data_IF_888967786750
#
_entry.id   IF_888967786750
#
_cell.length_a   1.000
_cell.length_b   1.000
_cell.length_c   1.000
_cell.angle_alpha   90.00
_cell.angle_beta   90.00
_cell.angle_gamma   90.00
#
_symmetry.space_group_name_H-M   'P 1'
#
loop_
_entity.id
_entity.type
_entity.pdbx_description
1 polymer ?
#
# COMPACT_ATOMS: atom_id res chain seq x y z
N UNK A 1 35.27 -10.15 -5.78
CA UNK A 1 34.57 -9.49 -4.98
C UNK A 1 33.48 -9.11 -5.87
N UNK A 2 31.91 -8.86 -5.01
CA UNK A 2 31.28 -8.33 -5.34
C UNK A 2 31.01 -6.99 -5.06
N UNK A 3 30.91 -6.04 -6.32
CA UNK A 3 31.12 -4.77 -5.88
C UNK A 3 29.72 -3.82 -5.10
N UNK A 4 29.81 -3.93 -4.15
CA UNK A 4 29.13 -3.68 -3.05
C UNK A 4 28.05 -2.42 -3.75
N UNK A 5 26.94 -2.78 -3.95
CA UNK A 5 25.78 -1.50 -4.65
C UNK A 5 26.12 -0.14 -3.75
N UNK A 6 26.41 1.09 -4.74
CA UNK A 6 26.02 2.19 -4.29
C UNK A 6 24.87 2.55 -3.16
N UNK A 7 25.24 3.19 -2.18
CA UNK A 7 24.06 3.27 -1.00
C UNK A 7 23.46 4.54 -1.60
N UNK A 8 22.23 4.17 -1.71
CA UNK A 8 21.11 5.17 -2.47
C UNK A 8 21.45 6.36 -1.39
N UNK A 9 21.46 6.39 -0.09
CA UNK A 9 21.45 7.40 0.76
C UNK A 9 22.86 8.34 0.68
N UNK A 10 23.64 8.09 -0.62
CA UNK A 10 24.71 8.98 -1.09
C UNK A 10 24.53 9.64 -1.76
N UNK A 11 23.02 9.77 -2.63
CA UNK A 11 22.08 10.69 -3.35
C UNK A 11 22.90 10.59 -4.80
N UNK A 12 23.90 9.62 -5.34
CA UNK A 12 24.58 9.59 -6.31
C UNK A 12 25.78 10.95 -6.33
N UNK A 13 25.99 11.67 -4.76
CA UNK A 13 27.23 12.35 -5.11
C UNK A 13 26.37 13.91 -4.96
N UNK A 14 25.12 14.28 -5.39
CA UNK A 14 24.63 15.42 -5.40
C UNK A 14 24.02 15.77 -4.16
N UNK A 15 23.91 16.69 -3.43
CA UNK A 15 23.31 17.61 -2.30
C UNK A 15 21.52 17.61 -2.37
N UNK A 16 21.04 17.33 -0.80
CA UNK A 16 19.64 17.16 -1.28
C UNK A 16 18.34 18.48 -1.67
N UNK A 17 19.11 19.57 -1.62
CA UNK A 17 18.03 20.98 -2.48
C UNK A 17 18.30 20.17 -3.73
N UNK A 18 19.57 19.90 -4.27
CA UNK A 18 19.61 19.77 -5.79
C UNK A 18 18.78 18.47 -6.58
N UNK A 19 18.80 17.22 -5.49
CA UNK A 19 17.55 16.14 -5.68
C UNK A 19 17.03 16.54 -5.91
N UNK A 20 15.93 17.44 -4.79
CA UNK A 20 14.87 17.83 -4.68
C UNK A 20 14.31 18.56 -6.13
N UNK A 21 15.37 19.37 -6.45
CA UNK A 21 15.07 20.35 -7.38
C UNK A 21 14.87 19.55 -9.12
N UNK A 22 15.35 18.39 -9.02
CA UNK A 22 15.55 17.30 -10.35
C UNK A 22 14.33 16.58 -9.78
N UNK A 23 14.00 16.04 -9.12
CA UNK A 23 12.69 15.09 -8.26
C UNK A 23 11.74 15.78 -8.78
N UNK A 24 11.43 17.36 -8.16
CA UNK A 24 10.32 18.49 -8.87
C UNK A 24 10.26 18.36 -10.48
N UNK A 25 10.85 18.04 -10.87
CA UNK A 25 10.97 18.78 -12.55
C UNK A 25 10.52 17.44 -13.48
N UNK A 26 11.04 16.10 -12.83
CA UNK A 26 10.74 15.11 -13.38
C UNK A 26 9.14 14.62 -13.04
N UNK A 27 8.60 14.63 -12.03
CA UNK A 27 7.40 14.63 -11.16
C UNK A 27 6.51 15.28 -12.22
N UNK A 28 6.55 16.53 -12.95
CA UNK A 28 5.85 17.34 -14.24
C UNK A 28 6.74 16.85 -15.19
N UNK A 29 7.65 16.70 -15.73
CA UNK A 29 7.77 16.11 -17.22
C UNK A 29 7.27 14.73 -17.25
N UNK A 30 6.68 13.59 -16.14
CA UNK A 30 6.43 12.51 -15.96
C UNK A 30 4.72 12.47 -15.82
N UNK A 31 4.17 13.70 -15.52
CA UNK A 31 2.78 13.73 -14.95
C UNK A 31 2.43 13.02 -13.84
N UNK A 32 3.07 12.99 -12.81
CA UNK A 32 2.84 12.37 -11.83
C UNK A 32 1.63 12.65 -10.89
N UNK A 33 0.91 13.88 -11.39
CA UNK A 33 -0.53 14.37 -10.86
C UNK A 33 -1.26 13.89 -11.77
N UNK A 34 -1.38 13.66 -13.17
CA UNK A 34 -2.32 12.78 -14.19
C UNK A 34 -2.27 11.41 -13.95
N UNK A 35 -0.61 10.70 -13.46
CA UNK A 35 -0.78 9.26 -12.92
C UNK A 35 -1.20 9.19 -11.83
N UNK A 36 -1.36 9.80 -10.88
CA UNK A 36 -1.85 9.94 -9.44
C UNK A 36 -3.54 9.79 -9.86
N UNK A 37 -3.86 10.56 -10.61
CA UNK A 37 -5.41 10.49 -10.73
C UNK A 37 -6.32 9.22 -11.56
N UNK A 38 -5.33 8.47 -12.59
CA UNK A 38 -5.32 7.17 -13.21
C UNK A 38 -5.20 6.47 -11.93
N UNK A 39 -4.32 6.28 -11.53
CA UNK A 39 -4.34 5.41 -10.19
C UNK A 39 -5.00 5.76 -9.54
N UNK A 40 -5.84 6.65 -8.68
CA UNK A 40 -7.01 6.79 -8.18
C UNK A 40 -8.78 6.04 -8.71
N UNK A 41 -8.53 6.58 -10.13
CA UNK A 41 -9.63 5.61 -10.43
C UNK A 41 -9.74 3.83 -10.51
N UNK A 42 -8.21 3.67 -10.94
CA UNK A 42 -8.19 2.03 -11.12
C UNK A 42 -8.26 1.31 -9.88
N UNK A 43 -7.68 2.53 -8.38
CA UNK A 43 -8.20 2.51 -6.84
C UNK A 43 -9.30 1.59 -6.80
N UNK A 44 -10.35 2.64 -7.31
CA UNK A 44 -11.75 2.85 -6.77
C UNK A 44 -12.27 1.66 -7.84
N UNK A 45 -11.84 1.24 -8.49
CA UNK A 45 -12.26 0.41 -9.88
C UNK A 45 -11.59 -1.29 -9.25
N UNK A 46 -10.89 -1.46 -8.59
CA UNK A 46 -10.45 -2.40 -7.78
C UNK A 46 -10.43 -2.35 -6.22
N UNK A 47 -11.69 -1.32 -5.96
CA UNK A 47 -12.21 -1.48 -4.35
C UNK A 47 -12.75 -2.75 -4.54
N UNK A 48 -14.16 -2.61 -5.54
CA UNK A 48 -15.14 -3.68 -5.45
C UNK A 48 -14.73 -5.24 -5.34
N UNK A 49 -13.94 -5.34 -5.78
CA UNK A 49 -13.55 -6.69 -6.27
C UNK A 49 -12.64 -7.31 -5.45
N UNK A 50 -12.01 -6.24 -4.93
CA UNK A 50 -11.26 -6.75 -3.32
C UNK A 50 -12.09 -6.87 -2.38
N UNK A 51 -13.08 -6.20 -1.86
CA UNK A 51 -13.97 -6.42 -1.04
C UNK A 51 -14.69 -7.62 -0.97
N UNK A 52 -15.13 -8.01 -2.24
CA UNK A 52 -15.67 -9.27 -2.84
C UNK A 52 -15.31 -10.50 -2.03
N UNK A 53 -13.62 -10.35 -2.29
CA UNK A 53 -12.40 -11.03 -1.75
C UNK A 53 -12.19 -11.32 -0.74
N UNK A 54 -12.14 -10.22 -0.47
CA UNK A 54 -12.02 -10.27 1.46
C UNK A 54 -13.22 -11.15 2.13
N UNK A 55 -14.89 -10.55 1.46
CA UNK A 55 -16.07 -11.26 2.34
C UNK A 55 -16.19 -12.66 1.85
N UNK A 56 -15.53 -13.36 0.66
CA UNK A 56 -15.54 -14.95 0.06
C UNK A 56 -14.34 -15.62 1.32
N UNK A 57 -13.21 -14.87 1.58
CA UNK A 57 -12.29 -15.52 2.03
C UNK A 57 -12.90 -15.26 3.49
N UNK A 58 -13.40 -14.48 4.12
CA UNK A 58 -13.85 -14.42 5.25
C UNK A 58 -15.17 -15.57 5.62
N UNK A 59 -15.97 -15.51 4.52
CA UNK A 59 -16.66 -16.51 4.27
C UNK A 59 -16.55 -18.08 4.27
N UNK A 60 -15.42 -18.06 3.96
CA UNK A 60 -14.55 -19.42 3.98
C UNK A 60 -13.80 -19.74 4.83
N UNK A 61 -13.57 -18.93 5.57
CA UNK A 61 -12.66 -18.76 7.33
C UNK A 61 -13.26 -19.22 8.36
N UNK A 62 -14.67 -18.54 8.14
CA UNK A 62 -16.11 -18.88 9.17
C UNK A 62 -16.85 -18.98 8.73
N UNK A 63 -16.76 -20.69 9.06
CA UNK A 63 -17.77 -21.46 8.87
C UNK A 63 -18.98 -21.39 9.91
N UNK A 64 -20.49 -21.08 8.71
CA UNK A 64 -21.38 -21.31 10.10
C UNK A 64 -21.14 -22.09 10.85
N UNK A 65 -21.60 -21.42 12.20
CA UNK A 65 -21.40 -21.86 13.86
C UNK A 65 -20.26 -21.79 14.72
N UNK A 66 -19.09 -21.46 13.90
CA UNK A 66 -17.38 -21.21 14.86
C UNK A 66 -17.73 -19.70 15.38
N UNK A 67 -16.71 -20.15 16.52
CA UNK A 67 -16.69 -18.91 17.17
C UNK A 67 -16.16 -17.71 16.83
N UNK A 68 -14.74 -18.46 15.25
CA UNK A 68 -14.76 -16.94 14.76
C UNK A 68 -15.55 -16.24 14.05
N UNK A 69 -16.35 -16.87 13.03
CA UNK A 69 -17.58 -16.29 12.53
C UNK A 69 -18.18 -15.29 13.72
N UNK A 70 -18.93 -15.76 14.72
CA UNK A 70 -19.33 -14.84 15.98
C UNK A 70 -18.15 -13.34 16.18
N UNK A 71 -16.96 -14.12 16.55
CA UNK A 71 -16.33 -13.08 16.85
C UNK A 71 -15.51 -11.41 15.81
N UNK A 72 -15.99 -11.94 14.43
CA UNK A 72 -15.57 -11.47 13.63
C UNK A 72 -16.50 -10.43 13.35
N UNK A 73 -17.71 -11.17 13.14
CA UNK A 73 -19.21 -10.29 12.86
C UNK A 73 -19.17 -9.21 14.51
N UNK A 74 -18.77 -9.63 15.20
CA UNK A 74 -19.06 -8.61 16.26
C UNK A 74 -17.74 -7.27 16.77
N UNK A 75 -16.71 -8.13 15.95
CA UNK A 75 -15.78 -7.07 15.73
C UNK A 75 -16.06 -6.09 14.52
N UNK A 76 -16.95 -6.43 13.37
CA UNK A 76 -17.08 -5.37 12.46
C UNK A 76 -18.44 -4.97 13.13
N UNK A 77 -19.41 -5.22 14.11
CA UNK A 77 -20.42 -4.33 14.54
C UNK A 77 -19.92 -3.52 15.48
N UNK A 78 -19.34 -3.38 16.20
CA UNK A 78 -18.29 -2.39 16.90
C UNK A 78 -17.72 -1.29 16.43
N UNK A 79 -17.51 -1.59 15.06
CA UNK A 79 -16.73 -0.57 13.66
C UNK A 79 -17.67 0.04 12.96
N UNK A 80 -18.52 -0.75 12.61
CA UNK A 80 -19.64 -0.12 11.57
C UNK A 80 -21.19 0.02 12.50
N UNK A 81 -21.82 1.75 11.42
CA UNK A 81 -22.69 2.09 12.40
C UNK A 81 -23.74 0.59 11.62
N UNK A 82 -24.44 0.72 12.60
CA UNK A 82 -25.82 -0.43 12.79
C UNK A 82 -26.30 -0.53 11.32
N UNK A 83 -26.61 0.12 10.04
CA UNK A 83 -27.16 -0.08 9.12
C UNK A 83 -26.19 -0.77 8.06
N UNK A 84 -24.54 -0.25 8.36
CA UNK A 84 -23.39 -0.82 7.06
C UNK A 84 -23.26 -2.53 7.87
N UNK A 85 -23.66 -2.55 9.25
CA UNK A 85 -23.43 -4.04 9.97
C UNK A 85 -23.79 -5.00 9.25
N UNK A 86 -25.26 -4.56 9.36
CA UNK A 86 -26.11 -5.21 8.63
C UNK A 86 -26.38 -5.94 7.24
N UNK A 87 -26.11 -5.04 6.53
CA UNK A 87 -25.77 -5.14 5.25
C UNK A 87 -24.30 -5.86 4.81
N UNK A 88 -23.33 -5.49 5.33
CA UNK A 88 -21.97 -6.78 5.19
C UNK A 88 -22.28 -8.04 5.74
N UNK A 89 -23.44 -8.57 7.33
CA UNK A 89 -23.64 -9.70 7.44
C UNK A 89 -24.96 -10.29 6.41
N UNK A 90 -25.46 -9.52 5.73
CA UNK A 90 -26.01 -10.27 4.82
C UNK A 90 -25.51 -10.56 3.54
N UNK A 91 -24.85 -9.63 2.88
CA UNK A 91 -23.87 -9.71 1.93
C UNK A 91 -22.89 -10.93 2.08
N UNK A 92 -22.33 -11.23 3.12
CA UNK A 92 -21.63 -12.17 3.52
C UNK A 92 -22.10 -13.70 3.67
N UNK A 93 -23.80 -13.66 3.83
CA UNK A 93 -24.11 -14.57 4.31
C UNK A 93 -24.75 -15.15 3.02
N UNK A 94 -25.24 -14.32 2.03
CA UNK A 94 -25.79 -14.36 1.12
C UNK A 94 -24.65 -15.31 -0.30
N UNK A 95 -23.34 -14.61 0.09
CA UNK A 95 -22.06 -14.88 -0.73
C UNK A 95 -22.30 -16.86 -0.53
N UNK A 96 -21.96 -17.09 1.11
CA UNK A 96 -21.41 -18.25 1.56
C UNK A 96 -22.91 -19.08 1.61
N UNK A 97 -23.82 -18.77 1.79
CA UNK A 97 -25.15 -20.02 1.60
C UNK A 97 -25.23 -20.10 0.54
N UNK A 98 -24.96 -19.76 -0.58
CA UNK A 98 -25.44 -20.22 -2.21
C UNK A 98 -24.37 -21.00 -2.66
N UNK A 99 -23.07 -21.20 -1.94
CA UNK A 99 -21.67 -20.97 -3.01
C UNK A 99 -21.54 -22.71 -2.77
N UNK A 100 -21.70 -23.50 -3.65
CA UNK A 100 -20.69 -24.70 -3.75
C UNK A 100 -19.59 -24.30 -3.79
N UNK A 101 -18.48 -25.08 -3.32
CA UNK A 101 -17.32 -24.79 -3.00
C UNK A 101 -16.33 -24.20 -4.63
N UNK A 102 -16.61 -25.12 -5.48
CA UNK A 102 -16.32 -24.52 -7.02
C UNK A 102 -16.60 -22.93 -7.29
N UNK A 103 -17.94 -22.92 -6.91
CA UNK A 103 -18.15 -21.32 -7.35
C UNK A 103 -17.58 -20.32 -6.34
N UNK A 104 -17.54 -20.71 -5.22
CA UNK A 104 -17.06 -19.84 -4.22
C UNK A 104 -15.33 -19.53 -4.88
N UNK A 105 -14.93 -20.40 -5.04
CA UNK A 105 -13.17 -20.42 -5.45
C UNK A 105 -13.13 -19.73 -6.82
N UNK A 106 -13.87 -20.19 -7.94
CA UNK A 106 -14.12 -19.18 -9.17
C UNK A 106 -14.26 -17.70 -8.56
N UNK A 107 -15.28 -16.94 -8.08
CA UNK A 107 -15.47 -15.73 -8.14
C UNK A 107 -14.02 -15.47 -6.56
N UNK A 108 -13.86 -16.30 -6.29
CA UNK A 108 -12.48 -15.82 -5.37
C UNK A 108 -11.24 -15.38 -6.51
N UNK A 109 -11.00 -16.47 -7.35
CA UNK A 109 -9.63 -16.16 -8.49
C UNK A 109 -10.36 -15.01 -9.10
N UNK A 110 -11.59 -14.92 -9.74
CA UNK A 110 -12.11 -13.72 -10.20
C UNK A 110 -12.22 -12.48 -9.82
N UNK A 111 -12.73 -12.20 -8.40
CA UNK A 111 -12.19 -11.14 -8.03
C UNK A 111 -10.73 -10.67 -7.91
N UNK A 112 -9.84 -11.40 -7.12
CA UNK A 112 -8.79 -11.29 -6.83
C UNK A 112 -7.63 -10.84 -8.00
N UNK A 113 -8.29 -11.29 -9.58
CA UNK A 113 -7.86 -11.08 -10.58
C UNK A 113 -8.38 -9.62 -11.13
N UNK A 114 -9.76 -8.91 -10.73
CA UNK A 114 -10.15 -8.00 -10.88
C UNK A 114 -9.30 -6.95 -10.30
N UNK A 115 -9.23 -6.98 -8.62
CA UNK A 115 -8.60 -6.28 -7.78
C UNK A 115 -7.11 -6.25 -8.10
N UNK A 116 -6.19 -7.13 -8.92
CA UNK A 116 -5.01 -6.76 -9.20
C UNK A 116 -5.00 -5.82 -10.61
N UNK A 117 -6.18 -5.17 -11.40
CA UNK A 117 -5.94 -4.15 -11.88
C UNK A 117 -5.25 -3.05 -11.30
N UNK A 118 -6.02 -2.51 -10.10
CA UNK A 118 -5.16 -1.34 -9.28
C UNK A 118 -3.64 -1.58 -9.72
N UNK A 119 -2.50 -2.65 -9.22
CA UNK A 119 -1.54 -2.70 -9.00
C UNK A 119 -0.94 -2.90 -10.79
N UNK A 120 -1.81 -3.46 -11.61
CA UNK A 120 -1.03 -3.34 -12.93
C UNK A 120 -1.13 -1.53 -13.30
N UNK A 121 -1.77 -0.76 -13.12
CA UNK A 121 -1.61 0.28 -13.17
C UNK A 121 -0.40 1.35 -12.68
N UNK A 122 -0.51 0.69 -11.23
CA UNK A 122 0.70 1.26 -10.33
C UNK A 122 2.02 0.81 -11.10
N UNK A 123 1.84 -0.56 -11.51
CA UNK A 123 3.28 -0.79 -12.65
C UNK A 123 3.40 -0.02 -13.63
N UNK A 124 2.92 0.35 -14.30
CA UNK A 124 2.68 1.11 -15.54
C UNK A 124 3.52 2.47 -14.94
N UNK A 125 2.57 3.45 -14.01
CA UNK A 125 2.71 4.17 -13.73
C UNK A 125 4.68 4.48 -13.00
N UNK A 126 4.55 3.55 -12.34
CA UNK A 126 6.25 3.53 -11.69
C UNK A 126 7.02 3.18 -12.87
N UNK A 127 6.34 2.15 -13.86
CA UNK A 127 7.47 2.25 -14.80
C UNK A 127 7.76 3.75 -16.03
N UNK A 128 6.92 4.82 -15.68
CA UNK A 128 6.92 5.88 -16.27
C UNK A 128 8.30 6.57 -15.72
N UNK A 129 8.15 6.58 -13.98
CA UNK A 129 8.56 7.11 -13.11
C UNK A 129 9.99 6.79 -13.03
N UNK A 130 10.19 5.92 -13.67
CA UNK A 130 11.81 5.01 -13.32
C UNK A 130 12.26 5.27 -15.20
N UNK A 131 11.80 5.68 -15.85
CA UNK A 131 12.10 5.63 -17.41
C UNK A 131 12.58 4.25 -18.07
N UNK A 132 11.44 3.32 -17.14
CA UNK A 132 11.30 1.92 -17.64
C UNK A 132 10.75 1.65 -18.78
N UNK A 133 11.43 0.86 -19.75
CA UNK A 133 9.70 -0.06 -20.66
C UNK A 133 9.89 -1.29 -20.10
N UNK A 134 8.60 -1.50 -20.35
CA UNK A 134 8.12 -2.55 -19.67
C UNK A 134 8.25 -3.96 -20.69
N UNK A 135 9.42 -4.81 -20.32
CA UNK A 135 9.87 -5.94 -21.05
C UNK A 135 9.19 -7.43 -21.12
N UNK A 136 8.36 -7.14 -19.48
CA UNK A 136 7.83 -8.43 -19.24
C UNK A 136 6.65 -8.73 -20.09
N UNK A 137 6.40 -10.20 -20.55
CA UNK A 137 5.44 -10.56 -21.23
C UNK A 137 4.16 -10.37 -20.42
N UNK A 138 2.45 -10.01 -20.89
CA UNK A 138 1.63 -9.87 -19.96
C UNK A 138 1.43 -10.38 -18.92
N UNK A 139 1.57 -12.17 -19.12
CA UNK A 139 1.33 -12.55 -18.00
C UNK A 139 2.30 -12.74 -16.55
N UNK A 140 3.72 -12.37 -17.07
CA UNK A 140 4.75 -12.19 -16.10
C UNK A 140 3.84 -10.70 -15.30
N UNK A 141 3.96 -9.92 -16.18
CA UNK A 141 3.36 -8.25 -15.27
C UNK A 141 1.89 -8.74 -14.29
N UNK A 142 1.26 -9.43 -15.41
CA UNK A 142 0.33 -9.83 -14.52
C UNK A 142 0.35 -10.47 -12.53
N UNK A 143 1.38 -11.80 -12.93
CA UNK A 143 1.65 -12.97 -11.97
C UNK A 143 2.20 -11.99 -10.70
N UNK A 144 3.19 -11.12 -11.40
CA UNK A 144 3.76 -9.86 -10.16
C UNK A 144 2.91 -9.25 -9.72
N UNK A 145 1.74 -8.80 -10.47
CA UNK A 145 0.53 -7.54 -9.62
C UNK A 145 -0.24 -8.52 -8.92
N UNK A 146 -0.52 -9.88 -9.33
CA UNK A 146 -1.28 -10.34 -8.33
C UNK A 146 -0.75 -10.67 -7.29
N UNK A 147 0.35 -10.94 -7.11
CA UNK A 147 1.57 -11.38 -5.88
C UNK A 147 1.66 -10.45 -4.96
N UNK A 148 1.55 -9.33 -5.13
CA UNK A 148 1.37 -7.58 -4.84
C UNK A 148 0.40 -7.42 -4.04
N UNK A 149 -0.53 -7.77 -4.81
CA UNK A 149 -2.15 -7.76 -4.37
C UNK A 149 -2.12 -8.31 -2.70
N UNK A 150 -1.74 -9.90 -3.36
CA UNK A 150 -2.02 -10.34 -2.07
C UNK A 150 -0.82 -10.15 -0.95
N UNK A 151 0.00 -9.57 -0.83
CA UNK A 151 1.30 -9.57 -0.14
C UNK A 151 1.08 -8.00 0.63
N UNK A 152 0.52 -7.58 -0.13
CA UNK A 152 0.00 -5.54 0.41
C UNK A 152 -0.95 -5.76 1.15
N UNK A 153 -2.03 -6.59 0.25
CA UNK A 153 -3.56 -7.11 1.26
C UNK A 153 -2.92 -7.74 2.39
N UNK A 154 -1.76 -8.78 2.66
CA UNK A 154 -1.49 -9.20 3.90
C UNK A 154 -1.03 -8.17 4.82
N UNK A 155 -0.12 -7.29 4.24
CA UNK A 155 0.55 -6.60 5.27
C UNK A 155 -0.49 -5.28 6.15
N UNK A 156 -1.35 -4.67 5.20
CA UNK A 156 -2.66 -4.16 5.67
C UNK A 156 -3.56 -4.74 6.49
N UNK A 157 -3.86 -5.95 6.27
CA UNK A 157 -4.72 -7.00 7.48
C UNK A 157 -3.85 -6.91 8.92
N UNK A 158 -2.67 -7.18 8.37
CA UNK A 158 -1.69 -7.40 9.71
C UNK A 158 -1.62 -6.07 10.03
N UNK A 159 -1.74 -4.92 9.76
CA UNK A 159 -1.27 -3.89 10.65
C UNK A 159 -2.05 -3.72 10.81
N UNK A 160 -3.53 -3.97 10.33
CA UNK A 160 -4.95 -3.04 10.55
C UNK A 160 -5.07 -4.34 12.38
N UNK A 161 -4.65 -5.14 12.04
CA UNK A 161 -4.92 -6.09 13.06
C UNK A 161 -4.09 -5.95 14.43
N UNK A 162 -3.18 -5.71 14.28
CA UNK A 162 -2.22 -5.22 15.21
C UNK A 162 -2.65 -3.40 15.85
N UNK A 163 -3.16 -2.50 15.25
CA UNK A 163 -3.49 -1.44 15.48
C UNK A 163 -5.17 -1.81 16.09
N UNK A 164 -5.54 -2.13 15.90
CA UNK A 164 -7.28 -2.35 16.53
C UNK A 164 -7.04 -3.41 17.96
N UNK A 165 -6.10 -4.46 17.73
CA UNK A 165 -6.22 -5.76 18.94
C UNK A 165 -4.93 -5.68 19.35
N UNK A 166 -4.00 -4.61 19.07
CA UNK A 166 -2.69 -4.36 20.04
C UNK A 166 -2.66 -3.97 21.06
N UNK A 167 -3.26 -3.66 21.69
CA UNK A 167 -3.73 -3.33 22.98
C UNK A 167 -3.77 -4.15 23.97
N UNK A 168 -5.30 -5.17 23.64
CA UNK A 168 -5.30 -6.78 24.32
C UNK A 168 -4.36 -7.68 24.12
N UNK A 169 -3.58 -7.46 22.67
CA UNK A 169 -2.66 -8.30 22.84
C UNK A 169 -1.14 -7.83 23.73
N UNK A 170 -1.09 -6.84 23.65
CA UNK A 170 -0.04 -5.93 24.49
C UNK A 170 0.00 -6.48 26.51
N UNK A 171 -1.61 -6.08 26.39
CA UNK A 171 -1.88 -6.36 27.68
C UNK A 171 -1.44 -7.72 28.46
N UNK A 172 -1.90 -8.80 27.40
CA UNK A 172 -1.94 -10.30 27.89
C UNK A 172 -0.19 -10.88 27.52
N UNK A 173 0.28 -10.61 26.72
CA UNK A 173 1.70 -10.84 27.03
C UNK A 173 2.74 -9.97 27.83
N UNK A 174 2.33 -8.91 28.30
CA UNK A 174 2.72 -8.13 29.67
C UNK A 174 2.56 -8.93 31.04
N UNK A 175 1.12 -9.38 31.24
CA UNK A 175 0.65 -10.34 32.33
C UNK A 175 1.36 -11.90 32.34
N UNK A 176 1.14 -12.65 30.95
CA UNK A 176 2.11 -13.58 31.40
C UNK A 176 3.72 -13.63 31.38
N UNK A 177 4.14 -12.53 30.56
CA UNK A 177 5.76 -12.11 31.33
C UNK A 177 6.21 -11.82 32.21
N UNK A 178 5.12 -11.18 33.34
CA UNK A 178 5.20 -10.53 34.32
C UNK A 178 6.15 -9.58 34.24
N UNK A 179 5.77 -8.67 33.44
CA UNK A 179 6.43 -7.53 32.74
C UNK A 179 5.87 -5.94 33.84
N UNK A 180 4.95 -6.08 34.43
CA UNK A 180 4.12 -5.13 34.97
C UNK A 180 3.88 -3.88 33.48
N UNK A 181 3.24 -2.84 34.31
CA UNK A 181 2.65 -1.75 33.69
C UNK A 181 3.99 -1.09 32.41
N UNK A 182 5.35 -1.26 32.86
CA UNK A 182 6.18 -0.98 32.08
C UNK A 182 6.54 -1.10 30.63
N UNK A 183 6.60 -2.79 30.73
CA UNK A 183 6.35 -3.88 29.75
C UNK A 183 5.32 -3.68 28.86
N UNK A 184 4.13 -3.25 29.62
CA UNK A 184 3.29 -3.31 28.39
C UNK A 184 3.10 -2.05 27.70
N UNK A 185 3.79 -1.25 28.36
CA UNK A 185 4.17 0.41 27.34
C UNK A 185 5.11 -0.09 26.32
N UNK A 186 6.07 -0.82 26.40
CA UNK A 186 6.97 -1.43 26.33
C UNK A 186 6.66 -2.07 25.00
N UNK A 187 5.44 -2.92 25.18
CA UNK A 187 4.82 -3.70 24.04
C UNK A 187 3.98 -2.96 23.06
N UNK A 188 3.07 -2.26 23.76
CA UNK A 188 2.63 -1.23 22.73
C UNK A 188 3.51 0.00 21.53
N UNK A 189 4.70 0.06 22.37
CA UNK A 189 5.88 0.97 21.32
C UNK A 189 5.89 0.05 20.48
N UNK A 190 6.55 -1.34 20.88
CA UNK A 190 6.72 -2.06 20.14
C UNK A 190 5.68 -2.63 18.64
N UNK A 191 4.58 -2.28 18.81
CA UNK A 191 3.85 -2.35 17.93
C UNK A 191 3.58 -1.33 16.92
N UNK A 192 3.86 -0.22 17.39
CA UNK A 192 4.32 1.11 16.81
C UNK A 192 5.43 0.37 15.61
N UNK A 193 6.37 0.46 16.01
CA UNK A 193 7.64 0.06 15.11
C UNK A 193 7.06 -1.43 14.53
N UNK A 194 6.65 -2.25 14.73
CA UNK A 194 5.95 -3.62 13.60
C UNK A 194 4.87 -2.76 12.34
N UNK A 195 4.01 -1.83 13.32
CA UNK A 195 3.36 -0.75 11.63
C UNK A 195 3.83 -0.06 10.86
N UNK A 196 4.95 0.84 11.45
CA UNK A 196 6.05 1.28 10.52
C UNK A 196 6.49 -0.08 9.74
N UNK A 197 7.00 -0.58 10.16
CA UNK A 197 8.15 -1.74 9.99
C UNK A 197 6.78 -2.05 8.47
N UNK A 198 5.81 -2.77 8.65
CA UNK A 198 5.08 -3.14 7.87
C UNK A 198 4.52 -2.03 6.08
N UNK A 199 4.98 -0.89 7.56
CA UNK A 199 4.68 0.41 5.80
C UNK A 199 5.95 0.92 4.85
N UNK A 200 7.04 0.47 5.85
CA UNK A 200 8.13 0.61 5.01
C UNK A 200 8.30 -0.70 3.78
N UNK A 201 8.38 -2.61 4.43
CA UNK A 201 8.11 -3.27 3.98
C UNK A 201 7.45 -3.29 2.41
N UNK A 202 6.34 -2.59 2.48
CA UNK A 202 5.22 -2.66 1.58
C UNK A 202 5.45 -1.35 0.21
N UNK A 203 6.63 -0.17 0.80
CA UNK A 203 6.85 0.77 0.11
C UNK A 203 8.57 -0.07 -0.83
N UNK A 204 9.14 -0.83 0.20
CA UNK A 204 9.99 -1.31 -1.03
C UNK A 204 9.83 -2.71 -1.54
N UNK A 205 9.14 -3.26 -1.48
CA UNK A 205 8.18 -4.57 -1.79
C UNK A 205 7.55 -3.87 -3.41
N UNK A 206 7.09 -2.22 -3.48
CA UNK A 206 6.26 -1.87 -4.05
C UNK A 206 7.54 -1.31 -5.54
N UNK A 207 8.43 -0.52 -4.91
CA UNK A 207 9.78 0.01 -5.65
C UNK A 207 10.23 -1.22 -6.19
N UNK A 208 10.38 -2.45 -5.34
CA UNK A 208 11.78 -3.69 -5.92
C UNK A 208 11.09 -4.40 -6.80
N UNK A 209 9.57 -4.36 -6.75
CA UNK A 209 8.62 -5.61 -7.73
C UNK A 209 8.01 -4.88 -8.80
N UNK A 210 7.18 -3.74 -8.65
CA UNK A 210 6.74 -3.21 -9.49
C UNK A 210 7.31 -2.67 -11.17
N UNK A 211 8.40 -2.10 -11.15
CA UNK A 211 9.41 -0.98 -11.99
C UNK A 211 9.87 -2.46 -12.16
N UNK A 212 10.07 -2.31 -14.09
CA UNK A 212 10.39 -3.24 -14.59
C UNK A 212 12.17 -3.02 -14.68
N UNK A 213 12.75 -2.94 -13.78
CA UNK A 213 14.49 -2.77 -13.54
C UNK A 213 15.11 -3.51 -14.12
N UNK A 214 16.12 -3.46 -15.13
CA UNK A 214 17.34 -4.40 -15.57
C UNK A 214 17.73 -5.08 -14.69
N UNK A 215 18.36 -4.23 -13.45
CA UNK A 215 19.08 -4.55 -12.24
C UNK A 215 18.24 -4.29 -10.77
N UNK A 216 17.54 -4.61 -10.69
CA UNK A 216 16.38 -4.00 -9.47
C UNK A 216 17.26 -4.77 -7.75
N UNK A 217 17.54 -3.69 -6.92
CA UNK A 217 18.38 -4.13 -5.74
C UNK A 217 17.51 -3.60 -4.81
N UNK A 218 17.36 -4.52 -3.68
CA UNK A 218 16.74 -4.40 -2.93
C UNK A 218 16.90 -3.71 -1.49
N UNK A 219 16.01 -2.64 -1.17
CA UNK A 219 16.24 -1.84 0.13
C UNK A 219 15.52 -1.92 0.96
N UNK A 220 15.40 -2.24 2.13
CA UNK A 220 14.33 -2.59 3.44
C UNK A 220 13.57 -0.82 3.07
N UNK A 221 14.87 0.57 3.57
CA UNK A 221 14.46 2.01 3.81
C UNK A 221 15.44 2.43 2.89
N UNK A 222 14.57 2.77 1.66
CA UNK A 222 14.80 3.60 0.59
C UNK A 222 14.95 4.85 0.91
N UNK A 223 15.51 5.67 0.23
CA UNK A 223 15.08 7.44 0.44
C UNK A 223 13.84 7.93 0.15
N UNK A 224 13.22 7.42 -1.18
CA UNK A 224 12.34 7.43 -1.95
C UNK A 224 10.83 6.53 -0.71
N UNK A 225 11.24 5.59 -0.34
CA UNK A 225 10.47 5.01 0.69
C UNK A 225 10.28 5.79 1.93
N UNK A 226 10.83 6.32 2.19
CA UNK A 226 11.23 7.09 3.54
C UNK A 226 10.53 8.76 3.15
N UNK A 227 10.65 9.28 2.19
CA UNK A 227 9.53 10.06 1.61
C UNK A 227 8.55 9.99 1.38
N UNK A 228 7.69 8.55 0.85
CA UNK A 228 6.79 7.98 0.52
C UNK A 228 5.92 8.08 1.65
N UNK A 229 6.29 7.43 2.83
CA UNK A 229 5.99 7.20 4.08
C UNK A 229 5.76 8.16 4.62
N UNK A 230 6.31 9.27 4.57
CA UNK A 230 6.45 10.67 5.32
C UNK A 230 5.19 11.36 3.94
N UNK A 231 5.22 11.40 2.89
CA UNK A 231 4.07 11.75 2.66
C UNK A 231 2.79 11.32 2.79
N UNK A 232 3.02 10.11 3.38
CA UNK A 232 1.72 9.04 3.40
C UNK A 232 0.79 9.33 4.54
N UNK A 233 1.77 9.48 5.66
CA UNK A 233 1.89 10.11 6.89
C UNK A 233 0.93 11.46 6.96
N UNK A 234 1.82 11.98 6.18
CA UNK A 234 1.19 13.49 6.17
C UNK A 234 -0.38 13.66 5.46
N UNK A 235 -0.20 13.43 4.30
CA UNK A 235 -1.87 13.01 4.11
C UNK A 235 -2.53 12.41 4.70
N UNK A 236 -2.58 11.40 5.25
CA UNK A 236 -3.36 10.29 5.91
C UNK A 236 -3.63 11.60 7.52
N UNK A 237 -2.98 12.24 7.80
CA UNK A 237 -2.95 13.60 9.02
C UNK A 237 -4.02 14.53 8.81
N UNK A 238 -3.78 14.72 7.21
CA UNK A 238 -4.13 16.35 6.77
C UNK A 238 -5.98 15.78 6.56
N UNK A 239 -6.02 14.87 5.76
CA UNK A 239 -7.21 14.05 5.27
C UNK A 239 -8.05 13.59 6.92
N UNK A 240 -7.81 13.30 7.65
CA UNK A 240 -8.20 13.23 9.19
C UNK A 240 -8.87 14.68 9.24
N UNK A 241 -7.68 15.71 9.59
CA UNK A 241 -8.35 16.85 9.88
C UNK A 241 -9.66 17.56 8.81
N UNK A 242 -9.48 17.38 7.35
CA UNK A 242 -10.23 17.60 6.26
C UNK A 242 -11.19 17.07 6.85
N UNK A 243 -11.90 15.97 7.12
CA UNK A 243 -12.54 14.99 7.74
C UNK A 243 -13.46 15.79 8.76
N UNK A 244 -12.68 16.32 9.74
CA UNK A 244 -12.96 16.74 10.91
C UNK A 244 -13.91 18.15 11.00
N UNK A 245 -13.41 18.97 10.07
CA UNK A 245 -13.63 20.14 9.67
C UNK A 245 -14.56 20.82 8.54
N UNK A 246 -14.70 19.75 7.75
CA UNK A 246 -15.66 19.58 6.10
C UNK A 246 -16.98 18.48 6.28
N UNK A 247 -16.91 18.31 7.17
CA UNK A 247 -18.21 16.83 7.22
C UNK A 247 -19.68 16.93 7.01
N UNK A 248 -19.63 18.35 6.77
CA UNK A 248 -20.85 18.71 6.15
C UNK A 248 -21.29 18.20 4.06
N UNK A 249 -19.98 18.44 3.43
CA UNK A 249 -19.99 17.48 2.53
C UNK A 249 -20.49 16.12 2.01
N UNK A 250 -21.24 14.89 3.06
CA UNK A 250 -21.94 13.98 2.64
C UNK A 250 -23.42 14.35 3.42
N UNK A 251 -23.67 15.97 3.72
CA UNK A 251 -25.26 16.46 3.76
C UNK A 251 -25.48 17.17 2.64
N UNK A 252 -24.33 17.71 2.06
CA UNK A 252 -24.51 18.18 0.05
C UNK A 252 -24.61 17.44 -0.79
N UNK A 253 -24.16 16.24 -0.89
CA UNK A 253 -23.48 15.22 -1.47
C UNK A 253 -24.05 13.67 -1.57
N UNK A 254 -24.65 13.69 -0.23
CA UNK A 254 -25.06 12.33 0.21
C UNK A 254 -23.70 11.18 0.21
N UNK A 255 -24.10 10.17 -0.74
CA UNK A 255 -23.55 8.94 -1.36
C UNK A 255 -22.38 9.36 -2.24
N UNK A 256 -22.56 10.80 -3.16
CA UNK A 256 -21.50 10.85 -4.37
C UNK A 256 -20.19 11.59 -3.61
N UNK A 257 -21.02 12.19 -2.25
CA UNK A 257 -19.76 13.15 -1.48
C UNK A 257 -18.71 11.98 -1.14
N UNK A 258 -19.03 10.83 -0.61
CA UNK A 258 -18.34 9.83 0.17
C UNK A 258 -16.92 9.42 -1.21
N UNK A 259 -17.76 8.88 -2.20
CA UNK A 259 -16.88 8.71 -3.39
C UNK A 259 -16.05 9.42 -4.07
N UNK A 260 -16.06 10.60 -3.76
CA UNK A 260 -15.29 11.78 -4.23
C UNK A 260 -14.28 11.92 -3.10
N UNK A 261 -14.50 12.11 -1.80
CA UNK A 261 -13.49 12.35 -0.67
C UNK A 261 -13.04 10.76 -1.12
N UNK A 262 -12.77 9.60 -1.15
CA UNK A 262 -12.70 8.37 -1.19
C UNK A 262 -11.59 8.67 -2.38
N UNK A 263 -12.00 9.00 -3.82
CA UNK A 263 -11.07 8.92 -4.87
C UNK A 263 -10.31 10.03 -4.52
N UNK A 264 -10.38 11.17 -3.78
CA UNK A 264 -9.48 12.09 -3.26
C UNK A 264 -8.29 11.71 -2.68
N UNK A 265 -8.51 10.17 -1.61
CA UNK A 265 -7.63 9.61 -0.49
C UNK A 265 -6.56 8.66 -1.55
N UNK A 266 -7.49 8.30 -2.55
CA UNK A 266 -6.85 7.09 -3.45
C UNK A 266 -5.95 8.20 -4.66
N UNK A 267 -6.17 9.18 -4.84
CA UNK A 267 -5.25 10.21 -5.34
C UNK A 267 -4.12 10.74 -4.53
N UNK A 268 -4.22 11.29 -3.28
CA UNK A 268 -3.27 11.28 -2.36
C UNK A 268 -2.35 10.52 -2.31
N UNK A 269 -2.52 8.87 -2.11
CA UNK A 269 -2.06 7.83 -1.82
C UNK A 269 -0.92 7.44 -2.92
N UNK A 270 -1.71 7.50 -4.33
CA UNK A 270 -0.81 7.70 -5.03
C UNK A 270 0.60 8.54 -5.66
N UNK A 271 0.02 9.42 -5.24
CA UNK A 271 1.19 10.97 -5.04
C UNK A 271 2.22 10.42 -4.63
N UNK A 272 2.15 9.94 -2.87
CA UNK A 272 3.10 9.46 -2.34
C UNK A 272 3.53 8.27 -3.24
N UNK A 273 2.94 7.21 -3.49
CA UNK A 273 3.88 6.02 -4.22
C UNK A 273 4.51 6.76 -5.32
N UNK A 274 4.11 7.58 -5.77
CA UNK A 274 4.87 7.88 -7.17
C UNK A 274 5.72 8.92 -6.46
N UNK A 275 5.74 9.80 -6.03
CA UNK A 275 6.63 10.92 -5.93
C UNK A 275 7.66 10.02 -4.67
N UNK A 276 7.55 9.33 -3.64
CA UNK A 276 9.07 8.16 -3.44
C UNK A 276 9.37 7.52 -4.66
N UNK A 277 8.86 6.92 -5.13
CA UNK A 277 9.28 6.49 -6.93
C UNK A 277 10.30 7.56 -7.46
N UNK A 278 9.79 8.68 -7.93
CA UNK A 278 10.69 9.60 -8.58
C UNK A 278 11.67 10.15 -7.84
N UNK A 279 12.23 9.92 -6.47
CA UNK A 279 13.10 9.66 -5.23
C UNK A 279 14.29 9.27 -5.89
N UNK A 280 13.98 8.00 -5.93
CA UNK A 280 14.34 6.22 -6.11
C UNK A 280 15.43 6.33 -7.28
N UNK A 281 13.87 7.34 -8.35
CA UNK A 281 14.77 6.60 -9.50
C UNK A 281 15.58 7.74 -10.02
N UNK A 282 15.70 9.08 -9.86
CA UNK A 282 16.19 9.99 -9.90
C UNK A 282 17.76 9.83 -8.91
N UNK A 283 17.84 9.48 -7.84
CA UNK A 283 19.22 8.65 -7.50
C UNK A 283 19.48 7.68 -8.12
N UNK A 284 19.00 6.75 -8.72
CA UNK A 284 19.56 5.57 -9.34
C UNK A 284 20.20 6.31 -11.10
N UNK A 285 19.41 7.37 -11.90
CA UNK A 285 19.99 8.42 -12.93
C UNK A 285 21.36 9.18 -12.62
N UNK A 286 21.43 9.79 -11.13
CA UNK A 286 22.65 10.52 -10.64
C UNK A 286 23.70 9.42 -10.77
N UNK A 287 23.64 8.42 -10.32
CA UNK A 287 24.43 7.31 -10.10
C UNK A 287 24.74 6.43 -11.18
N UNK A 288 24.01 6.34 -12.12
CA UNK A 288 24.28 6.06 -13.76
C UNK A 288 25.17 6.79 -14.29
N UNK A 289 24.80 8.69 -14.31
CA UNK A 289 25.55 9.66 -14.82
C UNK A 289 26.93 9.45 -14.69
N UNK A 290 27.06 9.40 -12.76
CA UNK A 290 28.49 9.41 -12.40
C UNK A 290 29.22 8.82 -13.22
N UNK A 291 29.02 7.17 -12.97
CA UNK A 291 29.76 5.91 -13.63
C UNK A 291 30.27 6.41 -15.28
N UNK A 292 28.98 7.13 -16.08
CA UNK A 292 29.31 7.23 -17.45
C UNK A 292 30.57 8.41 -17.71
N UNK A 293 30.75 8.85 -16.29
CA UNK A 293 31.58 10.27 -16.88
C UNK A 293 32.98 9.52 -16.21
N UNK A 294 33.12 9.05 -15.36
CA UNK A 294 34.51 8.52 -14.68
C UNK A 294 35.61 7.98 -16.08
N UNK A 295 35.60 7.42 -16.68
CA UNK A 295 35.73 6.72 -17.99
C UNK A 295 36.59 7.72 -19.09
N UNK A 296 35.71 8.92 -18.84
CA UNK A 296 36.24 9.98 -19.60
C UNK A 296 37.27 10.70 -18.99
N UNK A 297 37.33 10.79 -17.36
CA UNK A 297 38.18 11.66 -16.94
C UNK A 297 39.27 10.45 -16.81
N UNK A 298 39.55 9.15 -16.93
CA UNK A 298 40.86 8.56 -16.90
C UNK A 298 41.53 8.55 -18.08
N UNK A 299 40.75 8.91 -19.45
CA UNK A 299 41.06 8.65 -20.43
C UNK A 299 42.17 9.99 -21.07
N UNK A 300 41.83 11.03 -20.21
CA UNK A 300 41.94 13.05 -20.31
C UNK A 300 43.54 12.75 -19.51
#
# INVERSE_FOLDING_TARGET
MAEKAPSLWEFGGIGPIRLGKRVWKEMDADDVYGKAAELSYYFLLALFPALLFLVSLMGMAAEPGTELRASLFQALASILPQGSSELVTKTVSEVTQNADGGKLTFGLVTALWAASGGLVALINTLNVAYDVTERRSWWKKRVVALALTLWLSFLIIMSLALVLFGERLAGMAAERMGLGEVGEYALLAVRWVLVLGAMFTAFASVYYYAPNLKRPEWYWISPGAVVGVALWLAVSFAFRLYLQFFNNYSATYGSLGAVIVLMLWFYLTGLAVLAGGEVNAEIGHVVEEGKAREPKLRAA
#
